data_IF_685482193680
#
_entry.id   IF_685482193680
#
_cell.length_a   1.000
_cell.length_b   1.000
_cell.length_c   1.000
_cell.angle_alpha   90.00
_cell.angle_beta   90.00
_cell.angle_gamma   90.00
#
_symmetry.space_group_name_H-M   'P 1'
#
loop_
_entity.id
_entity.type
_entity.pdbx_description
1 polymer ?
#
# COMPACT_ATOMS: atom_id res chain seq x y z
N UNK A 1 -74.64 -18.39 8.31
CA UNK A 1 -72.93 -18.44 8.29
C UNK A 1 -72.01 -17.12 8.51
N UNK A 2 -72.10 -17.52 9.43
CA UNK A 2 -70.74 -15.72 9.71
C UNK A 2 -69.53 -16.20 10.19
N UNK A 3 -68.54 -15.61 9.76
CA UNK A 3 -67.31 -16.25 8.95
C UNK A 3 -66.32 -15.58 10.33
N UNK A 4 -66.05 -16.01 11.29
CA UNK A 4 -65.27 -15.55 12.18
C UNK A 4 -63.75 -15.05 11.51
N UNK A 5 -63.40 -14.21 11.57
CA UNK A 5 -61.96 -13.65 11.38
C UNK A 5 -61.06 -13.36 12.28
N UNK A 6 -60.18 -14.73 13.00
CA UNK A 6 -59.18 -14.82 13.35
C UNK A 6 -58.24 -13.16 13.65
N UNK A 7 -58.14 -12.83 14.91
CA UNK A 7 -57.71 -11.72 15.43
C UNK A 7 -56.25 -12.08 14.95
N UNK A 8 -55.02 -10.67 14.48
CA UNK A 8 -54.28 -10.73 13.96
C UNK A 8 -53.68 -11.09 14.87
N UNK A 9 -52.02 -11.14 15.12
CA UNK A 9 -50.98 -11.51 16.44
C UNK A 9 -50.72 -9.83 16.34
N UNK A 10 -50.56 -9.69 17.82
CA UNK A 10 -49.66 -8.25 18.50
C UNK A 10 -48.70 -7.92 17.69
N UNK A 11 -48.34 -6.67 17.48
CA UNK A 11 -46.83 -6.59 16.70
C UNK A 11 -45.59 -7.20 17.92
N UNK A 12 -44.73 -7.78 17.69
CA UNK A 12 -43.66 -8.09 18.27
C UNK A 12 -42.66 -6.94 18.59
N UNK A 13 -42.90 -5.77 19.85
CA UNK A 13 -42.13 -5.26 19.98
C UNK A 13 -40.92 -5.33 19.78
N UNK A 14 -40.02 -5.40 18.62
CA UNK A 14 -38.14 -5.03 18.26
C UNK A 14 -37.56 -4.26 18.74
N UNK A 15 -38.25 -3.36 19.92
CA UNK A 15 -37.34 -2.55 20.51
C UNK A 15 -35.92 -3.25 21.00
N UNK A 16 -36.03 -4.41 21.84
CA UNK A 16 -34.54 -5.01 22.66
C UNK A 16 -33.44 -5.37 21.13
N UNK A 17 -34.44 -5.33 19.72
CA UNK A 17 -33.41 -5.96 19.04
C UNK A 17 -32.17 -4.51 18.12
N UNK A 18 -32.52 -3.40 18.72
CA UNK A 18 -31.65 -2.13 18.31
C UNK A 18 -30.34 -2.15 19.53
N UNK A 19 -30.46 -2.37 20.44
CA UNK A 19 -29.16 -2.35 21.46
C UNK A 19 -28.20 -3.22 21.18
N UNK A 20 -28.89 -4.36 20.91
CA UNK A 20 -28.58 -5.73 20.62
C UNK A 20 -27.43 -5.59 19.05
N UNK A 21 -28.25 -5.13 18.04
CA UNK A 21 -27.25 -4.66 16.77
C UNK A 21 -26.26 -3.76 16.76
N UNK A 22 -26.02 -3.03 17.81
CA UNK A 22 -25.30 -1.78 18.06
C UNK A 22 -24.39 -2.69 18.99
N UNK A 23 -24.33 -3.34 20.13
CA UNK A 23 -23.56 -3.78 21.04
C UNK A 23 -22.72 -4.78 19.96
N UNK A 24 -23.60 -5.44 18.79
CA UNK A 24 -22.33 -6.56 17.97
C UNK A 24 -21.48 -5.80 16.75
N UNK A 25 -22.14 -4.46 16.12
CA UNK A 25 -21.39 -3.78 15.61
C UNK A 25 -20.30 -3.57 16.31
N UNK A 26 -20.04 -3.16 17.78
CA UNK A 26 -19.40 -2.01 18.29
C UNK A 26 -18.32 -3.08 18.63
N UNK A 27 -18.85 -4.69 19.28
CA UNK A 27 -17.76 -5.78 19.55
C UNK A 27 -17.01 -6.23 17.96
N UNK A 28 -17.44 -6.10 16.73
CA UNK A 28 -16.94 -6.36 15.60
C UNK A 28 -15.97 -5.38 15.39
N UNK A 29 -16.13 -3.80 15.62
CA UNK A 29 -15.33 -2.76 14.92
C UNK A 29 -13.90 -2.74 16.39
N UNK A 30 -14.39 -3.39 17.48
CA UNK A 30 -13.53 -3.13 18.52
C UNK A 30 -12.34 -4.89 18.20
N UNK A 31 -13.21 -5.42 17.97
CA UNK A 31 -12.28 -6.57 17.65
C UNK A 31 -11.13 -6.41 16.41
N UNK A 32 -12.03 -5.88 15.22
CA UNK A 32 -11.09 -5.31 14.07
C UNK A 32 -9.89 -4.89 14.58
N UNK A 33 -9.87 -3.95 15.44
CA UNK A 33 -9.44 -2.83 16.29
C UNK A 33 -7.96 -3.04 17.07
N UNK A 34 -8.28 -4.15 17.67
CA UNK A 34 -7.81 -4.98 18.43
C UNK A 34 -6.59 -5.82 17.75
N UNK A 35 -7.42 -7.28 16.93
CA UNK A 35 -6.73 -8.51 16.28
C UNK A 35 -6.61 -8.54 15.07
N UNK A 36 -6.90 -6.83 14.22
CA UNK A 36 -6.30 -7.25 12.97
C UNK A 36 -5.14 -6.31 13.12
N UNK A 37 -3.64 -7.00 12.62
CA UNK A 37 -2.48 -6.56 12.70
C UNK A 37 -2.45 -4.92 11.33
N UNK A 38 -2.42 -4.17 12.09
CA UNK A 38 -2.11 -2.34 11.02
C UNK A 38 -1.43 -2.77 10.56
N UNK A 39 -1.34 -2.53 8.83
CA UNK A 39 -0.21 -2.61 8.05
C UNK A 39 1.07 -1.72 8.59
N UNK A 40 2.16 -2.56 9.10
CA UNK A 40 3.17 -1.57 9.44
C UNK A 40 3.59 -0.70 7.87
N UNK A 41 3.12 0.79 7.93
CA UNK A 41 3.28 1.28 6.81
C UNK A 41 5.01 1.36 6.40
N UNK A 42 5.55 0.88 6.15
CA UNK A 42 7.08 1.17 5.61
C UNK A 42 7.19 2.66 5.16
N UNK A 43 7.16 3.60 5.86
CA UNK A 43 7.08 4.98 5.31
C UNK A 43 9.01 4.95 4.17
N UNK A 44 8.16 5.69 3.60
CA UNK A 44 9.00 5.73 2.46
C UNK A 44 10.59 6.65 3.15
N UNK A 45 11.61 6.08 3.58
CA UNK A 45 12.48 6.44 3.92
C UNK A 45 14.03 7.68 3.29
N UNK A 46 13.70 7.26 1.78
CA UNK A 46 13.96 7.67 0.54
C UNK A 46 13.85 6.98 -1.03
N UNK A 47 14.93 7.20 -1.35
CA UNK A 47 14.67 6.70 -2.63
C UNK A 47 16.15 6.43 -3.06
N UNK A 48 16.27 5.36 -3.91
CA UNK A 48 17.71 5.25 -4.63
C UNK A 48 17.62 5.04 -6.45
N UNK A 49 18.78 5.22 -6.80
CA UNK A 49 18.93 4.77 -8.68
C UNK A 49 19.19 3.49 -8.55
N UNK A 50 18.24 2.49 -8.77
CA UNK A 50 18.59 1.28 -9.95
C UNK A 50 19.53 1.63 -11.18
N UNK A 51 20.44 0.86 -11.71
CA UNK A 51 21.16 1.00 -13.22
C UNK A 51 21.21 -0.28 -13.34
N UNK A 52 20.64 -0.69 -14.70
CA UNK A 52 21.20 -1.42 -15.36
C UNK A 52 21.27 -1.18 -16.91
N UNK A 53 23.31 -2.31 -17.24
CA UNK A 53 23.64 -1.63 -18.35
C UNK A 53 22.97 -3.04 -19.09
N UNK A 54 22.40 -2.62 -20.48
CA UNK A 54 21.75 -3.31 -21.31
C UNK A 54 22.72 -3.52 -22.80
N UNK A 55 22.64 -4.73 -23.36
CA UNK A 55 23.05 -4.96 -24.58
C UNK A 55 21.47 -5.66 -25.41
N UNK A 56 21.14 -5.02 -26.17
CA UNK A 56 19.84 -5.60 -26.89
C UNK A 56 18.79 -5.79 -25.60
N UNK A 57 18.50 -7.11 -25.77
CA UNK A 57 17.48 -7.41 -25.03
C UNK A 57 17.94 -8.13 -23.42
N UNK A 58 19.03 -8.00 -23.54
CA UNK A 58 20.15 -8.73 -22.17
C UNK A 58 20.51 -7.76 -21.30
N UNK A 59 20.02 -7.41 -19.99
CA UNK A 59 20.26 -6.45 -18.97
C UNK A 59 20.87 -6.89 -17.91
N UNK A 60 22.01 -6.30 -17.25
CA UNK A 60 22.38 -6.99 -16.21
C UNK A 60 22.76 -6.04 -14.74
N UNK A 61 22.29 -5.77 -13.92
CA UNK A 61 22.12 -5.01 -13.01
C UNK A 61 23.28 -4.29 -12.46
N UNK A 62 23.76 -2.76 -12.48
CA UNK A 62 24.88 -2.31 -12.39
C UNK A 62 24.71 -1.91 -10.86
N UNK A 63 26.33 -2.32 -9.81
CA UNK A 63 25.78 -2.21 -8.07
C UNK A 63 24.73 -1.02 -8.17
N UNK A 64 24.07 -1.06 -7.51
CA UNK A 64 23.12 -0.04 -6.93
C UNK A 64 23.94 1.26 -5.79
N UNK A 65 23.94 2.49 -6.25
CA UNK A 65 24.42 3.05 -5.62
C UNK A 65 23.55 3.95 -4.06
N UNK A 66 24.99 3.27 -3.15
CA UNK A 66 24.29 3.92 -1.67
C UNK A 66 24.06 4.66 -1.34
N UNK A 67 23.85 5.60 -2.27
CA UNK A 67 23.64 7.41 -1.84
C UNK A 67 21.56 7.43 -1.51
N UNK A 68 21.14 7.60 -0.85
CA UNK A 68 19.81 7.55 -0.81
C UNK A 68 19.30 9.43 -1.06
N UNK A 69 18.18 9.32 -1.80
CA UNK A 69 17.83 10.64 -2.02
C UNK A 69 16.45 11.04 -1.22
N UNK A 70 16.28 12.23 -0.75
CA UNK A 70 15.00 12.27 -0.12
C UNK A 70 14.31 12.98 -0.50
N UNK A 71 14.47 13.39 -2.04
CA UNK A 71 12.89 13.62 -2.97
C UNK A 71 13.21 12.46 -4.01
N UNK A 72 12.12 12.12 -4.34
CA UNK A 72 11.41 11.18 -5.59
C UNK A 72 11.56 12.11 -7.12
N UNK A 73 11.50 13.30 -6.76
CA UNK A 73 11.46 14.33 -8.03
C UNK A 73 12.64 14.19 -8.53
N UNK A 74 14.34 14.24 -7.48
CA UNK A 74 15.42 14.74 -7.73
C UNK A 74 15.95 13.17 -8.13
N UNK A 75 15.76 12.55 -7.56
CA UNK A 75 16.27 10.84 -7.95
C UNK A 75 15.24 10.54 -9.50
N UNK A 76 14.56 10.62 -9.80
CA UNK A 76 13.53 10.35 -10.81
C UNK A 76 14.31 11.74 -12.29
N UNK A 77 14.46 12.49 -12.07
CA UNK A 77 15.55 13.59 -12.73
C UNK A 77 17.10 13.03 -13.13
N UNK A 78 17.66 12.38 -11.60
CA UNK A 78 19.06 12.05 -11.82
C UNK A 78 18.95 10.61 -12.63
N UNK A 79 17.82 9.71 -12.58
CA UNK A 79 17.68 8.59 -13.00
C UNK A 79 17.59 8.53 -14.71
N UNK A 80 16.92 10.00 -15.45
CA UNK A 80 16.84 10.37 -16.40
C UNK A 80 17.85 10.89 -17.25
N UNK A 81 18.74 11.50 -16.32
CA UNK A 81 19.96 11.93 -17.06
C UNK A 81 20.79 10.61 -17.17
N UNK A 82 20.75 9.57 -16.47
CA UNK A 82 21.87 8.76 -16.50
C UNK A 82 21.56 7.63 -17.42
N UNK A 83 19.62 7.80 -17.99
CA UNK A 83 19.58 6.72 -18.87
C UNK A 83 19.61 7.18 -20.13
N UNK A 84 19.88 8.75 -20.38
CA UNK A 84 19.98 9.34 -21.66
C UNK A 84 21.39 9.61 -21.95
N UNK A 85 22.15 10.09 -20.86
CA UNK A 85 23.77 10.12 -21.21
C UNK A 85 24.25 8.95 -21.24
N UNK A 86 23.97 7.78 -20.24
CA UNK A 86 24.88 6.93 -19.94
C UNK A 86 26.10 7.02 -18.81
N UNK A 87 26.94 5.95 -18.41
CA UNK A 87 27.62 6.55 -17.93
C UNK A 87 29.01 6.79 -18.01
N UNK A 88 29.80 7.25 -17.53
CA UNK A 88 30.80 7.88 -17.89
C UNK A 88 32.15 6.65 -18.37
N UNK A 89 32.21 6.57 -19.46
CA UNK A 89 33.24 5.14 -19.76
C UNK A 89 32.59 3.66 -20.28
N UNK A 90 31.29 3.77 -20.26
CA UNK A 90 30.31 2.76 -20.13
C UNK A 90 29.84 2.79 -21.68
N UNK A 91 30.29 1.91 -22.82
CA UNK A 91 29.82 2.46 -23.84
C UNK A 91 27.98 1.24 -24.60
N UNK A 92 27.62 1.06 -23.41
CA UNK A 92 26.42 0.17 -23.60
C UNK A 92 25.09 1.31 -23.21
N UNK A 93 23.97 1.01 -23.61
CA UNK A 93 22.44 1.50 -23.10
C UNK A 93 22.76 1.51 -21.48
N UNK A 94 22.17 2.17 -20.80
CA UNK A 94 22.03 2.41 -19.50
C UNK A 94 20.35 2.34 -19.04
N UNK A 95 19.85 1.62 -18.72
CA UNK A 95 18.59 2.05 -17.93
C UNK A 95 18.61 2.26 -16.46
N UNK A 96 18.27 3.20 -16.30
CA UNK A 96 17.77 4.09 -14.77
C UNK A 96 16.66 4.24 -14.67
N UNK A 97 16.35 3.60 -13.28
CA UNK A 97 15.50 4.12 -12.40
C UNK A 97 15.23 4.28 -11.18
N UNK A 98 14.35 4.92 -10.45
CA UNK A 98 14.10 5.57 -8.79
C UNK A 98 13.31 4.24 -8.61
N UNK A 99 13.90 3.89 -7.52
CA UNK A 99 13.08 3.20 -6.55
C UNK A 99 13.10 3.74 -4.97
N UNK A 100 11.81 3.66 -4.56
CA UNK A 100 11.52 4.03 -2.92
C UNK A 100 12.20 2.87 -2.18
N UNK A 101 12.74 3.08 -0.76
CA UNK A 101 13.02 2.45 -0.10
C UNK A 101 12.26 2.49 0.94
N UNK A 102 11.72 1.38 1.13
CA UNK A 102 11.08 1.22 2.25
C UNK A 102 12.29 0.84 3.46
N UNK A 103 11.70 1.79 4.60
CA UNK A 103 12.10 1.26 5.81
C UNK A 103 11.02 1.39 6.86
N UNK A 104 11.53 0.94 8.07
CA UNK A 104 10.75 0.89 9.68
C UNK A 104 11.20 2.27 10.18
N UNK A 105 10.44 2.79 10.59
CA UNK A 105 10.80 4.28 11.81
C UNK A 105 11.22 3.65 12.77
N UNK A 106 12.85 3.98 12.72
CA UNK A 106 13.51 3.35 13.94
C UNK A 106 12.67 4.07 15.22
N UNK A 107 12.77 3.17 16.40
CA UNK A 107 12.11 2.93 17.55
C UNK A 107 12.96 4.08 18.54
#
# INVERSE_FOLDING_TARGET
>A
MSNTAAPSPPPVNDLWRIPAIAAIVGAIVLWVHLFIPKPAHAETIGYRIEAEACRGAVCRPLTASSRIWGGLYACQGRAANIARFGLPGDPREIRARCTAIAGMPSA
#
